data_IF_640420681519
#
_entry.id   IF_640420681519
#
_cell.length_a   1.000
_cell.length_b   1.000
_cell.length_c   1.000
_cell.angle_alpha   90.00
_cell.angle_beta   90.00
_cell.angle_gamma   90.00
#
_symmetry.space_group_name_H-M   'P 1'
#
loop_
_entity.id
_entity.type
_entity.pdbx_description
1 polymer ?
#
# COMPACT_ATOMS: atom_id res chain seq x y z
N UNK A 1 -1.78 1.15 -19.87
CA UNK A 1 -2.58 1.52 -18.60
C UNK A 1 -2.11 1.22 -17.39
N UNK A 2 -1.62 2.03 -16.06
CA UNK A 2 -0.94 1.59 -15.11
C UNK A 2 -2.09 1.27 -14.31
N UNK A 3 -1.80 0.13 -13.46
CA UNK A 3 -2.77 -0.65 -12.40
C UNK A 3 -1.96 -0.15 -11.04
N UNK A 4 -1.86 -0.55 -10.44
CA UNK A 4 -1.15 -0.19 -9.08
C UNK A 4 -1.46 -1.94 -8.48
N UNK A 5 -0.31 -2.91 -8.45
CA UNK A 5 -0.15 -3.76 -8.00
C UNK A 5 0.31 -4.03 -6.87
N UNK A 6 0.27 -5.34 -6.00
CA UNK A 6 1.06 -6.06 -4.73
C UNK A 6 2.80 -5.47 -5.26
N UNK A 7 3.22 -5.58 -5.94
CA UNK A 7 4.60 -5.77 -6.26
C UNK A 7 4.83 -4.00 -5.76
N UNK A 8 4.26 -3.11 -6.72
CA UNK A 8 4.22 -2.12 -6.23
C UNK A 8 4.28 -1.57 -5.07
N UNK A 9 3.09 -2.04 -4.51
CA UNK A 9 3.28 -1.77 -3.27
C UNK A 9 4.27 -2.30 -2.25
N UNK A 10 4.75 -3.29 -2.50
CA UNK A 10 6.23 -3.80 -1.65
C UNK A 10 7.11 -3.02 -1.83
N UNK A 11 7.47 -3.20 -2.92
CA UNK A 11 8.60 -1.38 -3.55
C UNK A 11 8.31 -0.63 -2.67
N UNK A 12 7.16 -0.02 -2.62
CA UNK A 12 7.26 1.07 -1.81
C UNK A 12 7.19 1.43 -0.19
N UNK A 13 6.68 -0.38 0.13
CA UNK A 13 7.37 -0.78 1.69
C UNK A 13 8.95 -0.54 2.10
N UNK A 14 9.53 -1.08 0.92
CA UNK A 14 10.79 -1.60 0.84
C UNK A 14 11.82 -0.30 1.25
N UNK A 15 11.49 0.70 0.18
CA UNK A 15 12.24 1.59 0.10
C UNK A 15 11.53 2.96 0.58
N UNK A 16 10.61 3.25 1.49
CA UNK A 16 9.87 4.20 2.04
C UNK A 16 9.39 3.62 3.25
N UNK A 17 8.93 2.60 3.84
CA UNK A 17 8.61 2.39 5.20
C UNK A 17 9.84 1.56 5.48
N UNK A 18 11.10 0.76 5.39
CA UNK A 18 11.80 -0.23 5.43
C UNK A 18 11.72 -1.27 5.70
N UNK A 19 10.67 -1.98 4.86
CA UNK A 19 10.47 -3.43 5.22
C UNK A 19 11.50 -4.47 4.78
N UNK A 20 11.64 -5.05 5.18
CA UNK A 20 13.29 -6.07 4.73
C UNK A 20 12.65 -6.73 4.01
N UNK A 21 13.84 -7.35 2.64
CA UNK A 21 13.38 -7.30 1.67
C UNK A 21 13.18 -8.97 1.55
N UNK A 22 13.54 -9.63 2.70
CA UNK A 22 12.98 -11.21 3.36
C UNK A 22 11.57 -11.37 3.38
N UNK A 23 11.35 -9.58 3.46
CA UNK A 23 9.48 -9.77 4.35
C UNK A 23 8.10 -9.36 3.15
N UNK A 24 9.49 -9.07 1.90
CA UNK A 24 7.99 -9.04 0.97
C UNK A 24 7.02 -10.14 1.02
N UNK A 25 6.26 -9.78 0.41
CA UNK A 25 4.93 -10.66 -0.02
C UNK A 25 4.21 -10.88 -1.03
N UNK A 26 3.67 -11.47 -1.70
CA UNK A 26 2.14 -11.10 -2.31
C UNK A 26 1.32 -11.87 -2.11
N UNK A 27 0.78 -12.18 -1.04
CA UNK A 27 0.10 -12.39 -0.54
C UNK A 27 -1.40 -11.84 -0.11
N UNK A 28 -2.06 -11.50 -0.87
CA UNK A 28 -3.29 -10.45 -0.64
C UNK A 28 -3.75 -10.01 1.00
N UNK A 29 -4.00 -11.37 0.83
CA UNK A 29 -4.45 -11.60 2.92
C UNK A 29 -4.04 -11.10 3.84
N UNK A 30 -2.29 -10.93 3.49
CA UNK A 30 -1.61 -10.40 4.34
C UNK A 30 -1.45 -9.01 5.29
N UNK A 31 -1.22 -8.82 5.97
CA UNK A 31 -1.29 -7.40 6.80
C UNK A 31 0.02 -6.46 6.79
N UNK A 32 0.28 -4.77 7.47
CA UNK A 32 1.43 -4.89 7.97
C UNK A 32 1.67 -5.18 8.56
N UNK A 33 0.60 -5.65 9.68
CA UNK A 33 1.11 -6.25 11.01
C UNK A 33 2.10 -7.52 10.87
N UNK A 34 1.21 -8.59 9.83
CA UNK A 34 2.23 -9.65 9.40
C UNK A 34 3.60 -9.48 8.98
N UNK A 35 4.17 -8.36 8.71
CA UNK A 35 5.22 -8.29 7.97
C UNK A 35 5.79 -6.99 9.35
N UNK A 36 5.49 -6.88 10.00
CA UNK A 36 6.11 -6.26 11.53
C UNK A 36 6.40 -4.60 11.12
N UNK A 37 5.34 -4.23 10.61
CA UNK A 37 5.22 -2.84 10.33
C UNK A 37 4.29 -2.00 11.11
N UNK A 38 4.50 -1.03 11.45
CA UNK A 38 3.88 -0.54 12.34
C UNK A 38 3.14 0.46 12.03
N UNK A 39 2.53 1.86 13.03
CA UNK A 39 2.09 3.14 12.13
C UNK A 39 2.23 3.53 11.49
N UNK A 40 3.68 3.99 11.59
CA UNK A 40 4.70 4.71 11.53
C UNK A 40 5.13 4.62 9.83
N UNK A 41 4.80 3.15 9.42
CA UNK A 41 5.11 2.86 8.20
C UNK A 41 4.14 2.82 7.33
N UNK A 42 2.84 2.57 7.92
CA UNK A 42 1.14 2.70 7.57
C UNK A 42 1.44 3.97 7.31
N UNK A 43 1.41 5.28 7.66
CA UNK A 43 1.48 6.58 7.52
C UNK A 43 2.15 7.00 6.11
N UNK A 44 3.92 6.53 6.18
CA UNK A 44 4.37 7.20 4.91
C UNK A 44 4.05 5.85 4.00
N UNK A 45 3.44 4.98 3.75
CA UNK A 45 2.89 4.33 2.46
C UNK A 45 1.82 5.35 2.23
N UNK A 46 0.94 5.73 3.07
CA UNK A 46 -0.58 6.48 2.90
C UNK A 46 0.12 7.82 2.34
N UNK A 47 1.20 8.36 2.56
CA UNK A 47 1.77 9.88 2.13
C UNK A 47 2.37 9.51 0.47
N UNK A 48 3.27 8.35 0.85
CA UNK A 48 3.71 8.10 -0.75
C UNK A 48 2.67 7.58 -1.71
N UNK A 49 1.61 6.96 -1.37
CA UNK A 49 0.86 6.52 -2.59
C UNK A 49 -0.03 8.24 -2.85
N UNK A 50 -0.09 8.89 -1.85
CA UNK A 50 -0.81 9.90 -2.21
C UNK A 50 0.05 10.76 -2.77
N UNK A 51 1.45 11.59 -2.28
CA UNK A 51 2.23 11.61 -3.68
C UNK A 51 1.79 11.47 -4.74
N UNK A 52 2.70 10.28 -5.18
CA UNK A 52 2.86 9.47 -6.25
C UNK A 52 1.48 9.26 -7.18
N UNK A 53 0.33 8.92 -6.49
CA UNK A 53 -0.88 8.71 -7.19
C UNK A 53 -2.15 9.58 -7.10
N UNK A 54 -1.68 10.59 -6.22
CA UNK A 54 -2.92 11.41 -6.23
C UNK A 54 -3.90 11.04 -5.59
N UNK A 55 -3.87 9.85 -4.97
CA UNK A 55 -5.14 8.45 -3.98
C UNK A 55 -4.96 8.88 -2.92
N UNK A 56 -5.97 9.26 -2.21
CA UNK A 56 -6.16 9.08 -0.72
C UNK A 56 -6.71 7.98 -0.26
N UNK A 57 -5.83 7.41 0.70
CA UNK A 57 -6.03 6.45 1.47
C UNK A 57 -7.28 6.74 2.93
N UNK A 58 -8.22 6.20 2.86
CA UNK A 58 -8.83 6.46 3.95
C UNK A 58 -9.26 5.16 4.66
N UNK A 59 -9.87 5.50 5.73
CA UNK A 59 -9.98 4.71 6.80
C UNK A 59 -9.23 3.41 6.67
N UNK A 60 -8.13 3.41 6.78
CA UNK A 60 -6.84 2.21 6.68
C UNK A 60 -6.71 1.87 8.29
N UNK A 61 -6.84 0.42 8.61
CA UNK A 61 -6.39 0.53 10.11
C UNK A 61 -5.73 -0.85 10.21
N UNK A 62 -5.52 -1.28 11.56
CA UNK A 62 -4.24 -2.01 11.31
C UNK A 62 -4.82 -3.46 10.47
N UNK A 63 -5.69 -3.97 10.30
CA UNK A 63 -5.94 -5.03 9.95
C UNK A 63 -6.50 -4.80 8.52
N UNK A 64 -6.54 -3.84 7.74
CA UNK A 64 -6.47 -3.53 6.25
C UNK A 64 -4.99 -4.55 5.63
N UNK A 65 -5.64 -6.01 5.15
CA UNK A 65 -5.11 -6.45 4.40
C UNK A 65 -4.57 -5.76 2.93
N UNK A 66 -3.32 -6.28 2.73
CA UNK A 66 -2.53 -5.86 1.11
C UNK A 66 -3.41 -5.44 0.12
N UNK A 67 -4.72 -6.46 -0.55
CA UNK A 67 -5.00 -6.61 -1.32
C UNK A 67 -5.76 -5.69 -1.16
N UNK A 68 -6.52 -5.52 -0.03
CA UNK A 68 -7.73 -3.76 0.51
C UNK A 68 -6.97 -2.79 0.02
N UNK A 69 -5.42 -2.40 0.13
CA UNK A 69 -4.77 -1.43 0.10
C UNK A 69 -4.88 -1.29 -1.58
N UNK A 70 -4.42 -2.15 -1.78
CA UNK A 70 -4.29 -2.22 -3.60
C UNK A 70 -5.69 -2.01 -4.21
N UNK A 71 -6.60 -2.66 -3.98
CA UNK A 71 -8.16 -2.34 -4.37
C UNK A 71 -8.53 -0.61 -4.29
N UNK A 72 -8.12 0.00 -3.13
CA UNK A 72 -8.42 1.37 -2.88
C UNK A 72 -7.20 1.85 -3.71
N UNK A 73 -6.55 1.86 -3.97
CA UNK A 73 -5.59 2.23 -5.01
C UNK A 73 -5.98 2.71 -6.20
N UNK A 74 -6.42 1.85 -6.51
CA UNK A 74 -6.81 0.92 -7.90
C UNK A 74 -8.60 1.90 -8.34
N UNK A 75 -8.90 1.88 -6.96
CA UNK A 75 -10.11 2.43 -7.39
C UNK A 75 -10.24 4.07 -7.33
N UNK A 76 -9.09 4.74 -6.39
CA UNK A 76 -8.92 6.08 -6.83
C UNK A 76 -8.43 6.19 -7.61
N UNK A 77 -7.43 5.16 -8.56
CA UNK A 77 -6.79 5.13 -9.45
C UNK A 77 -8.03 5.41 -10.93
N UNK A 78 -8.86 4.82 -10.92
CA UNK A 78 -9.70 5.02 -11.52
C UNK A 78 -10.74 6.39 -12.06
N UNK A 79 -11.05 6.51 -10.57
CA UNK A 79 -11.75 7.66 -10.46
C UNK A 79 -11.01 9.20 -10.81
N UNK A 80 -10.06 9.00 -10.90
CA UNK A 80 -8.65 10.34 -11.53
C UNK A 80 -8.49 9.81 -12.93
N UNK A 81 -9.07 8.59 -13.30
CA UNK A 81 -8.26 8.65 -14.87
C UNK A 81 -9.60 9.20 -15.90
N UNK A 82 -10.31 10.14 -15.56
CA UNK A 82 -11.17 10.60 -16.65
C UNK A 82 -11.14 11.96 -17.01
#
# INVERSE_FOLDING_TARGET
>A
MSTFTIDELMEILVVKAGLPRSAVTDDPSATLSDVDLDSLARLQLKVEIEDRYGVELEGEEAGTTFGELVAMVNEGLSEHAR
#
